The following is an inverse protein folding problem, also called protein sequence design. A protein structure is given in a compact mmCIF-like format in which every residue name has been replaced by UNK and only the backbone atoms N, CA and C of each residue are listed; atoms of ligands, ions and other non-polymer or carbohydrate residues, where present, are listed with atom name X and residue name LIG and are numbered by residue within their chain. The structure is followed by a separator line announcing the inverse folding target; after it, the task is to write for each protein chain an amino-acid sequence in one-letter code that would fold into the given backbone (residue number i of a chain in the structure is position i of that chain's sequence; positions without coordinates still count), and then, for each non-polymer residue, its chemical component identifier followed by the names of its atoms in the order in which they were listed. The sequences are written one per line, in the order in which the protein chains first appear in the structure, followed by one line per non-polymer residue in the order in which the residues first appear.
data_IF_989936020988
#
_entry.id   IF_989936020988
#
_cell.length_a   1.000
_cell.length_b   1.000
_cell.length_c   1.000
_cell.angle_alpha   90.00
_cell.angle_beta   90.00
_cell.angle_gamma   90.00
#
_symmetry.space_group_name_H-M   'P 1'
#
loop_
_entity.id
_entity.type
_entity.pdbx_description
1 polymer ?
#
# COMPACT_ATOMS: atom_id res chain seq x y z
N UNK A 1 -3.02 13.64 -0.33
CA UNK A 1 -3.96 13.95 0.71
C UNK A 1 -5.24 12.85 0.34
N UNK A 2 -5.84 13.40 -0.19
CA UNK A 2 -7.27 12.93 -1.10
C UNK A 2 -6.98 11.64 -1.59
N UNK A 3 -6.13 11.56 -2.61
CA UNK A 3 -5.57 10.35 -3.25
C UNK A 3 -5.48 9.36 -2.65
N UNK A 4 -4.60 9.42 -1.75
CA UNK A 4 -4.13 8.44 -0.17
C UNK A 4 -5.51 7.44 0.04
N UNK A 5 -6.38 8.95 0.65
CA UNK A 5 -7.27 8.18 1.34
C UNK A 5 -8.09 6.88 0.53
N UNK A 6 -8.30 7.76 -0.45
CA UNK A 6 -9.50 7.02 -2.22
C UNK A 6 -8.49 5.90 -2.00
N UNK A 7 -7.30 4.91 -2.19
CA UNK A 7 -6.69 4.30 -2.14
C UNK A 7 -6.98 3.43 -1.19
N UNK A 8 -7.03 3.75 0.49
CA UNK A 8 -6.91 3.16 1.63
C UNK A 8 -7.87 2.69 1.65
N UNK A 9 -9.07 3.31 1.25
CA UNK A 9 -10.65 2.83 0.93
C UNK A 9 -11.17 1.90 0.12
N UNK A 10 -10.35 1.89 -1.01
CA UNK A 10 -10.43 0.53 -1.70
C UNK A 10 -9.86 -0.20 -1.35
N UNK A 11 -8.53 -0.54 -1.01
CA UNK A 11 -7.79 -1.54 -0.22
C UNK A 11 -9.19 -1.77 0.98
N UNK A 12 -9.69 -1.01 1.98
CA UNK A 12 -10.58 -1.87 2.77
C UNK A 12 -11.51 -2.47 2.23
N UNK A 13 -12.50 -1.78 1.07
CA UNK A 13 -13.16 -2.45 0.23
C UNK A 13 -12.56 -4.27 -0.52
N UNK A 14 -11.43 -4.04 -0.92
CA UNK A 14 -11.40 -5.04 -1.84
C UNK A 14 -11.00 -5.75 -0.40
N UNK A 15 -10.33 -5.89 0.82
CA UNK A 15 -10.47 -6.61 1.92
C UNK A 15 -11.22 -7.20 2.48
N UNK A 16 -12.55 -6.44 2.78
CA UNK A 16 -13.57 -6.78 2.84
C UNK A 16 -14.50 -8.00 2.22
N UNK A 17 -14.33 -7.63 1.36
CA UNK A 17 -14.63 -8.40 -0.01
C UNK A 17 -14.04 -10.04 -0.10
N UNK A 18 -13.06 -10.05 0.24
CA UNK A 18 -12.09 -11.24 0.16
C UNK A 18 -11.35 -11.75 0.95
N UNK A 19 -11.36 -11.27 2.34
CA UNK A 19 -10.87 -11.50 3.22
C UNK A 19 -11.09 -12.87 3.68
N UNK A 20 -12.09 -13.68 3.16
CA UNK A 20 -11.72 -15.26 3.38
C UNK A 20 -11.28 -16.05 2.18
N UNK A 21 -10.80 -14.76 1.29
CA UNK A 21 -10.14 -15.39 0.45
C UNK A 21 -8.37 -15.95 0.72
N UNK A 22 -7.83 -16.73 0.61
CA UNK A 22 -6.19 -16.44 0.60
C UNK A 22 -5.69 -16.34 -0.61
N UNK A 23 -4.57 -15.29 -0.40
CA UNK A 23 -4.18 -14.36 -1.93
C UNK A 23 -4.50 -13.20 -1.84
N UNK A 24 -5.43 -12.79 -0.77
CA UNK A 24 -6.50 -11.33 -1.12
C UNK A 24 -4.96 -10.40 -0.87
N UNK A 25 -3.45 -10.88 -0.39
CA UNK A 25 -2.87 -9.51 -0.04
C UNK A 25 -2.20 -9.42 -1.91
N UNK A 26 -2.18 -10.52 -2.65
CA UNK A 26 -1.68 -10.07 -4.05
C UNK A 26 -2.42 -8.92 -4.77
N UNK A 27 -4.10 -9.20 -4.36
CA UNK A 27 -4.56 -7.75 -5.24
C UNK A 27 -4.01 -6.05 -4.26
N UNK A 28 -4.27 -6.71 -2.88
CA UNK A 28 -3.87 -5.18 -2.28
C UNK A 28 -2.33 -4.82 -2.80
N UNK A 29 -1.35 -6.04 -3.21
CA UNK A 29 -0.02 -5.84 -3.44
C UNK A 29 -0.24 -4.93 -5.10
N UNK A 30 -1.03 -5.66 -5.31
CA UNK A 30 -1.66 -4.84 -7.31
C UNK A 30 -1.62 -3.33 -7.15
N UNK A 31 -2.81 -2.86 -6.34
CA UNK A 31 -3.08 -1.68 -5.51
C UNK A 31 -2.11 -0.77 -4.70
N UNK A 32 -1.22 -1.19 -4.17
CA UNK A 32 -0.23 -0.27 -3.67
C UNK A 32 0.71 0.10 -5.26
N UNK A 33 1.25 -0.97 -5.66
CA UNK A 33 2.00 -0.58 -6.73
C UNK A 33 1.32 0.28 -7.46
N UNK A 34 -0.05 0.13 -7.66
CA UNK A 34 -0.41 1.08 -8.74
C UNK A 34 -0.35 2.20 -7.88
N UNK A 35 -0.71 2.55 -6.93
CA UNK A 35 -0.90 4.08 -5.99
C UNK A 35 0.59 4.50 -6.12
N UNK A 36 1.67 3.85 -5.71
CA UNK A 36 2.80 4.91 -5.69
C UNK A 36 3.44 5.09 -7.44
N UNK A 37 3.09 4.44 -8.26
CA UNK A 37 3.03 5.04 -9.63
C UNK A 37 2.08 5.83 -10.22
N UNK A 38 0.91 6.13 -9.53
CA UNK A 38 0.08 6.99 -9.75
C UNK A 38 0.65 8.06 -8.70
N UNK A 39 0.82 8.24 -7.77
CA UNK A 39 1.63 9.44 -6.79
C UNK A 39 2.77 10.08 -7.25
N UNK A 40 3.90 9.10 -8.12
CA UNK A 40 5.40 9.44 -8.82
C UNK A 40 4.45 10.36 -9.60
N UNK A 41 3.90 9.80 -10.82
CA UNK A 41 3.39 10.86 -12.01
C UNK A 41 2.56 12.23 -11.32
N UNK A 42 1.82 12.24 -10.07
CA UNK A 42 1.34 13.79 -9.86
C UNK A 42 2.14 14.52 -9.70
N UNK A 43 3.79 14.45 -9.10
CA UNK A 43 4.26 15.22 -8.13
C UNK A 43 5.35 15.67 -9.19
N UNK A 44 5.13 15.71 -10.40
CA UNK A 44 6.15 15.88 -11.40
C UNK A 44 7.58 15.64 -11.33
N UNK A 45 8.09 14.24 -10.61
CA UNK A 45 8.83 14.36 -10.18
C UNK A 45 9.87 13.38 -11.51
N UNK A 46 11.03 14.31 -11.79
CA UNK A 46 11.74 13.16 -12.42
C UNK A 46 12.71 12.67 -12.04
N UNK A 47 12.28 11.33 -11.98
CA UNK A 47 12.86 10.58 -10.80
C UNK A 47 13.66 9.83 -11.91
N UNK A 48 15.58 9.48 -11.41
CA UNK A 48 16.21 8.80 -11.96
C UNK A 48 15.42 7.16 -11.43
N UNK A 49 14.60 6.20 -12.74
CA UNK A 49 14.33 5.13 -12.35
C UNK A 49 15.07 4.48 -10.95
N UNK A 50 15.79 4.46 -10.90
CA UNK A 50 16.90 3.61 -10.24
C UNK A 50 16.93 4.05 -8.83
N UNK A 51 17.09 5.08 -8.36
CA UNK A 51 17.23 5.46 -6.69
C UNK A 51 15.89 5.25 -6.00
N UNK A 52 14.76 6.17 -6.95
CA UNK A 52 13.13 5.35 -5.79
C UNK A 52 12.91 3.78 -6.29
N UNK A 53 13.50 3.02 -7.37
CA UNK A 53 13.30 1.91 -7.41
C UNK A 53 13.83 0.92 -6.41
N UNK A 54 15.12 1.54 -5.98
CA UNK A 54 15.93 0.64 -4.69
C UNK A 54 15.07 1.23 -3.59
N UNK A 55 14.79 2.55 -3.12
CA UNK A 55 14.28 2.76 -2.05
C UNK A 55 12.60 2.50 -1.63
N UNK A 56 12.12 2.71 -2.79
CA UNK A 56 10.57 2.08 -2.72
C UNK A 56 10.26 0.55 -2.65
N UNK A 57 11.80 -0.35 -3.17
CA UNK A 57 11.85 -1.76 -3.38
C UNK A 57 11.81 -2.54 -1.90
N UNK A 58 12.95 -1.68 -1.37
CA UNK A 58 13.26 -1.87 0.51
C UNK A 58 12.28 -1.70 1.48
N UNK A 59 11.75 -0.42 1.06
CA UNK A 59 10.28 -0.50 2.20
C UNK A 59 9.31 -1.12 1.60
N UNK A 60 8.83 -1.36 0.05
CA UNK A 60 7.80 -2.07 -0.32
C UNK A 60 8.14 -3.87 0.01
N UNK A 61 9.57 -4.26 0.00
CA UNK A 61 10.01 -6.01 -0.06
C UNK A 61 9.69 -6.24 1.09
N UNK A 62 9.68 -5.20 2.69
CA UNK A 62 9.77 -5.47 4.02
C UNK A 62 8.73 -5.08 4.34
N UNK A 63 7.65 -4.45 3.99
CA UNK A 63 6.28 -4.29 4.04
C UNK A 63 5.22 -4.98 3.32
N UNK A 64 5.53 -5.80 2.41
CA UNK A 64 4.94 -6.84 1.94
C UNK A 64 4.94 -8.23 2.38
N UNK A 65 6.00 -8.55 2.89
CA UNK A 65 6.51 -9.90 3.70
C UNK A 65 5.96 -9.90 4.67
N UNK A 66 5.97 -8.70 5.54
CA UNK A 66 4.87 -8.66 6.97
C UNK A 66 3.43 -8.32 6.71
N UNK A 67 3.24 -7.32 5.94
CA UNK A 67 2.09 -7.73 6.00
C UNK A 67 1.05 -8.78 4.81
N UNK A 68 1.55 -9.29 4.10
CA UNK A 68 1.14 -10.75 3.57
C UNK A 68 0.87 -11.96 4.76
N UNK A 69 2.45 -11.78 5.49
CA UNK A 69 2.19 -13.30 6.59
C UNK A 69 0.94 -12.51 7.41
N UNK A 70 0.95 -11.38 7.98
CA UNK A 70 0.15 -11.09 8.68
C UNK A 70 -1.33 -10.68 8.21
N UNK A 71 -1.80 -10.99 6.68
CA UNK A 71 -3.33 -11.12 6.09
C UNK A 71 -3.33 -12.25 6.32
N UNK A 72 -2.57 -13.37 5.47
CA UNK A 72 -2.66 -14.60 5.76
C UNK A 72 -2.71 -15.53 7.35
N UNK A 73 -2.18 -15.36 7.81
CA UNK A 73 -2.36 -15.74 9.37
C UNK A 73 -4.04 -15.08 9.84
N UNK A 74 -4.27 -14.02 9.46
CA UNK A 74 -5.57 -13.51 9.69
C UNK A 74 -6.99 -14.02 8.96
N UNK A 75 -6.42 -14.62 7.63
CA UNK A 75 -7.43 -15.24 6.81
C UNK A 75 -8.05 -16.69 7.70
N UNK A 76 -7.01 -17.38 8.58
CA UNK A 76 -7.67 -18.41 9.00
C UNK A 76 -8.34 -18.38 10.53
N UNK A 77 -8.04 -17.13 10.46
CA UNK A 77 -8.78 -16.72 12.32
C UNK A 77 -10.57 -16.19 12.13
N UNK A 78 -11.12 -17.04 11.49
CA UNK A 78 -13.12 -16.40 11.20
C UNK A 78 -12.93 -15.57 12.43
N UNK A 79 -13.96 -14.95 11.32
CA UNK A 79 -14.77 -13.22 11.89
C UNK A 79 -13.77 -12.33 12.37
N UNK A 80 -13.30 -12.50 13.56
CA UNK A 80 -12.13 -11.38 14.30
C UNK A 80 -10.83 -11.19 13.41
N UNK A 81 -10.38 -12.19 12.57
CA UNK A 81 -9.28 -12.21 11.77
C UNK A 81 -9.83 -11.20 10.51
N UNK A 82 -10.92 -11.71 10.11
CA UNK A 82 -11.29 -10.94 8.87
C UNK A 82 -11.81 -9.73 9.01
N UNK A 83 -12.13 -9.20 10.26
CA UNK A 83 -12.31 -7.52 10.63
C UNK A 83 -11.05 -7.25 10.93
N UNK A 84 -9.92 -7.59 11.34
CA UNK A 84 -8.69 -7.08 11.78
C UNK A 84 -7.70 -7.08 10.20
N UNK A 85 -8.30 -8.06 9.52
CA UNK A 85 -7.53 -8.08 7.57
C UNK A 85 -8.31 -6.52 7.32
N UNK A 86 -9.41 -6.04 7.58
CA UNK A 86 -9.53 -4.77 6.53
C UNK A 86 -8.41 -3.81 7.23
N UNK A 87 -8.96 -3.59 8.98
CA UNK A 87 -8.01 -2.99 9.16
C UNK A 87 -6.57 -2.47 8.99
N UNK A 88 -6.19 -4.20 9.04
CA UNK A 88 -4.60 -4.47 8.59
C UNK A 88 -4.24 -3.72 7.23
N UNK A 89 -5.29 -3.85 6.43
CA UNK A 89 -4.96 -3.65 4.92
C UNK A 89 -5.05 -2.48 4.37
N UNK A 90 -6.04 -1.34 5.36
CA UNK A 90 -6.05 -0.15 5.40
C UNK A 90 -5.07 0.86 6.19
N UNK A 91 -4.48 0.30 7.21
CA UNK A 91 -3.24 0.90 7.56
C UNK A 91 -1.92 0.60 6.60
N UNK A 92 -2.17 -0.30 6.43
CA UNK A 92 -0.57 -0.54 4.74
C UNK A 92 -1.09 0.49 3.73
N UNK A 93 -1.95 0.52 3.60
CA UNK A 93 -2.11 1.57 2.07
C UNK A 93 -1.72 2.87 2.70
N UNK A 94 -2.54 3.07 4.01
CA UNK A 94 -2.57 4.29 3.75
C UNK A 94 -1.26 4.97 4.34
N UNK A 95 -0.63 3.74 5.37
CA UNK A 95 0.41 4.20 6.01
C UNK A 95 2.06 4.25 4.37
N UNK A 96 1.93 3.38 3.29
CA UNK A 96 2.91 2.98 2.04
C UNK A 96 2.56 4.68 1.16
N UNK A 97 1.29 4.57 1.41
CA UNK A 97 0.65 6.51 0.67
C UNK A 97 1.14 7.64 1.17
N UNK A 98 1.70 7.48 2.16
CA UNK A 98 1.74 8.63 3.35
C UNK A 98 3.23 8.87 3.09
N UNK A 99 4.23 7.65 2.94
CA UNK A 99 5.29 7.44 2.81
C UNK A 99 6.11 7.89 1.11
N UNK A 100 5.33 6.79 0.40
CA UNK A 100 5.17 7.85 -0.93
C UNK A 100 5.16 9.12 -1.27
N UNK A 101 3.63 9.84 -0.61
CA UNK A 101 3.39 11.27 -0.85
C UNK A 101 4.86 11.99 0.16
N UNK A 102 5.94 11.77 1.11
CA UNK A 102 6.19 12.39 1.79
C UNK A 102 7.59 12.33 0.43
N UNK A 103 8.47 11.66 0.59
CA UNK A 103 9.55 11.36 -0.14
C UNK A 103 8.96 11.76 -1.41
N UNK A 104 8.21 12.10 -2.31
CA UNK A 104 7.81 12.17 -3.74
C UNK A 104 7.37 13.86 -3.17
N UNK A 105 7.07 14.17 -1.92
CA UNK A 105 6.73 16.05 -1.84
C UNK A 105 7.63 16.82 -1.40
N UNK A 106 8.92 15.84 -1.26
CA UNK A 106 9.87 16.50 -0.65
C UNK A 106 11.07 16.95 -1.85
N UNK A 107 10.44 15.72 -2.86
CA UNK A 107 11.42 16.49 -4.72
C UNK A 107 10.49 17.65 -5.30
N UNK A 108 9.56 18.23 -4.45
CA UNK A 108 8.94 19.54 -5.31
C UNK A 108 9.54 20.78 -4.56
N UNK A 109 9.86 20.90 -3.49
CA UNK A 109 10.57 21.90 -3.18
C UNK A 109 12.20 22.00 -3.44
N UNK A 110 12.29 22.64 -4.68
CA UNK A 110 13.54 23.32 -5.63
C UNK A 110 12.76 24.05 -6.33
N UNK A 111 12.05 25.39 -6.21
CA UNK A 111 12.59 26.69 -6.59
C UNK A 111 11.87 27.68 -6.07
#
# INVERSE_FOLDING_TARGET
MKLILLYTLIAGVISALTAPIPGTSLLLTGLEVYMIVHLSKIHDAKLGIEEIGISAIALYGLSTVLKDAALEVLTFVPLIGWVAEVIVAMLFVFFLGMLANLYFGKGTKKT
#
